data_IF_252337264106
#
_entry.id   IF_252337264106
#
_cell.length_a   1.000
_cell.length_b   1.000
_cell.length_c   1.000
_cell.angle_alpha   90.00
_cell.angle_beta   90.00
_cell.angle_gamma   90.00
#
_symmetry.space_group_name_H-M   'P 1'
#
loop_
_entity.id
_entity.type
_entity.pdbx_description
1 polymer ?
#
# COMPACT_ATOMS: atom_id res chain seq x y z
N UNK A 1 -17.67 11.65 11.58
CA UNK A 1 -17.99 10.27 10.47
C UNK A 1 -19.58 9.67 10.72
N UNK A 2 -20.32 9.52 9.65
CA UNK A 2 -21.39 8.84 9.79
C UNK A 2 -21.36 7.17 10.42
N UNK A 3 -22.17 6.50 11.19
CA UNK A 3 -21.51 4.84 11.42
C UNK A 3 -21.88 4.26 10.41
N UNK A 4 -22.72 4.61 9.82
CA UNK A 4 -23.09 3.27 8.40
C UNK A 4 -21.94 3.51 7.31
N UNK A 5 -21.09 4.97 6.97
CA UNK A 5 -20.06 5.11 6.57
C UNK A 5 -18.91 4.51 7.03
N UNK A 6 -18.69 4.84 8.47
CA UNK A 6 -17.40 4.23 9.01
C UNK A 6 -17.89 2.32 9.21
N UNK A 7 -19.31 1.56 9.19
CA UNK A 7 -18.93 -0.05 9.08
C UNK A 7 -18.72 0.15 7.52
N UNK A 8 -19.17 0.52 6.48
CA UNK A 8 -18.76 -0.09 5.19
C UNK A 8 -17.39 0.24 5.12
N UNK A 9 -16.76 1.18 5.28
CA UNK A 9 -15.33 1.37 5.33
C UNK A 9 -14.44 -0.28 6.24
N UNK A 10 -15.16 0.01 6.79
CA UNK A 10 -14.25 -1.38 7.77
C UNK A 10 -14.92 -2.46 7.28
N UNK A 11 -15.74 -3.12 6.59
CA UNK A 11 -16.32 -4.19 5.62
C UNK A 11 -15.23 -4.47 4.02
N UNK A 12 -15.79 -2.46 3.50
CA UNK A 12 -14.88 -2.94 2.42
C UNK A 12 -13.26 -3.03 2.66
N UNK A 13 -12.49 -2.90 3.75
CA UNK A 13 -11.63 -2.98 3.84
C UNK A 13 -10.75 -4.31 4.18
N UNK A 14 -11.44 -4.69 5.11
CA UNK A 14 -11.81 -6.25 5.45
C UNK A 14 -11.84 -6.83 4.48
N UNK A 15 -12.37 -7.10 3.56
CA UNK A 15 -12.70 -7.58 1.99
C UNK A 15 -11.59 -7.87 0.78
N UNK A 16 -11.07 -6.05 0.88
CA UNK A 16 -10.62 -6.26 -0.26
C UNK A 16 -8.64 -5.72 0.42
N UNK A 17 -8.50 -6.01 1.68
CA UNK A 17 -6.96 -5.68 2.07
C UNK A 17 -7.31 -6.32 3.12
N UNK A 18 -7.01 -7.31 3.68
CA UNK A 18 -7.01 -8.22 5.13
C UNK A 18 -6.10 -7.53 5.63
N UNK A 19 -4.36 -7.58 5.13
CA UNK A 19 -3.98 -6.86 6.33
C UNK A 19 -3.86 -5.60 6.72
N UNK A 20 -4.15 -4.50 5.94
CA UNK A 20 -4.36 -3.31 6.60
C UNK A 20 -5.37 -3.28 7.61
N UNK A 21 -6.63 -4.45 7.10
CA UNK A 21 -7.90 -3.96 8.43
C UNK A 21 -7.58 -4.77 9.42
N UNK A 22 -6.50 -5.98 9.56
CA UNK A 22 -5.77 -6.30 11.07
C UNK A 22 -5.27 -5.19 11.54
N UNK A 23 -4.53 -4.48 10.92
CA UNK A 23 -3.70 -3.50 11.44
C UNK A 23 -4.36 -2.72 11.99
N UNK A 24 -5.92 -1.76 11.46
CA UNK A 24 -6.33 -0.84 12.12
C UNK A 24 -7.14 -1.30 13.42
N UNK A 25 -7.34 -2.47 13.49
CA UNK A 25 -7.69 -3.51 14.99
C UNK A 25 -6.77 -3.36 16.45
N UNK A 26 -5.36 -2.64 16.01
CA UNK A 26 -4.53 -2.66 16.96
C UNK A 26 -4.44 -0.88 17.35
N UNK A 27 -4.84 0.15 16.74
CA UNK A 27 -4.68 1.45 16.42
C UNK A 27 -5.93 1.86 17.85
N UNK A 28 -5.75 2.79 18.42
CA UNK A 28 -6.51 3.66 19.44
C UNK A 28 -7.74 3.72 18.75
N UNK A 29 -9.10 3.48 19.77
CA UNK A 29 -10.43 3.94 18.94
C UNK A 29 -10.44 5.10 18.29
N UNK A 30 -9.98 6.19 18.87
CA UNK A 30 -10.26 7.73 18.64
C UNK A 30 -9.68 7.82 17.01
N UNK A 31 -8.97 6.90 16.80
CA UNK A 31 -8.28 7.09 15.27
C UNK A 31 -9.07 5.90 14.59
N UNK A 32 -9.19 4.71 14.65
CA UNK A 32 -9.18 3.50 14.04
C UNK A 32 -10.51 3.95 12.89
N UNK A 33 -11.50 4.45 12.89
CA UNK A 33 -12.59 4.66 12.11
C UNK A 33 -11.99 5.30 10.85
N UNK A 34 -11.03 6.75 11.01
CA UNK A 34 -10.80 7.36 10.43
C UNK A 34 -9.41 6.95 9.51
N UNK A 35 -8.53 6.27 10.31
CA UNK A 35 -7.63 5.05 9.21
C UNK A 35 -7.71 4.03 8.72
N UNK A 36 -9.18 3.58 9.12
CA UNK A 36 -9.92 2.28 8.19
C UNK A 36 -10.63 3.30 7.17
N UNK A 37 -11.24 4.43 6.77
CA UNK A 37 -11.87 5.07 6.21
C UNK A 37 -10.34 5.12 4.96
N UNK A 38 -9.17 6.00 5.27
CA UNK A 38 -7.92 5.81 4.66
C UNK A 38 -7.34 4.66 3.93
N UNK A 39 -7.76 3.86 4.82
CA UNK A 39 -7.12 2.73 3.85
C UNK A 39 -7.96 2.09 2.76
N UNK A 40 -9.18 2.14 3.24
CA UNK A 40 -10.49 1.40 2.88
C UNK A 40 -10.30 1.97 1.05
N UNK A 41 -10.21 3.85 1.26
CA UNK A 41 -9.97 4.43 -0.11
C UNK A 41 -8.97 3.96 -0.69
N UNK A 42 -8.07 3.92 -0.06
CA UNK A 42 -6.50 3.27 -1.05
C UNK A 42 -7.07 2.27 -1.55
N UNK A 43 -7.78 1.09 -0.92
CA UNK A 43 -8.22 0.05 -1.24
C UNK A 43 -8.43 0.13 -2.17
N UNK A 44 -9.78 0.60 -2.86
CA UNK A 44 -10.65 0.83 -3.98
C UNK A 44 -9.60 1.48 -4.90
N UNK A 45 -9.07 2.73 -4.76
CA UNK A 45 -8.19 3.24 -5.85
C UNK A 45 -7.15 1.99 -6.30
N UNK A 46 -6.57 1.51 -5.69
CA UNK A 46 -5.39 0.16 -5.83
C UNK A 46 -6.13 -0.71 -6.90
N UNK A 47 -7.60 -0.88 -6.47
CA UNK A 47 -8.15 -2.13 -7.30
C UNK A 47 -9.06 -1.74 -8.99
N UNK A 48 -8.90 -0.33 -8.65
CA UNK A 48 -9.22 -0.13 -9.83
C UNK A 48 -8.80 -0.87 -11.11
N UNK A 49 -7.46 -0.61 -11.69
CA UNK A 49 -6.21 -1.46 -12.23
C UNK A 49 -7.13 -2.54 -12.88
N UNK A 50 -7.70 -3.57 -11.56
CA UNK A 50 -7.81 -4.91 -11.61
C UNK A 50 -9.51 -5.02 -12.33
N UNK A 51 -10.53 -4.30 -12.11
CA UNK A 51 -11.86 -3.70 -12.20
C UNK A 51 -12.02 -3.23 -13.61
N UNK A 52 -11.41 -2.07 -14.25
CA UNK A 52 -11.02 -1.90 -15.28
C UNK A 52 -10.74 -2.12 -15.99
N UNK A 53 -11.47 -2.83 -17.60
CA UNK A 53 -11.56 -3.52 -18.74
C UNK A 53 -10.09 -2.74 -19.85
N UNK A 54 -10.05 -1.33 -19.53
CA UNK A 54 -9.18 -0.39 -20.33
C UNK A 54 -8.51 0.51 -19.77
N UNK A 55 -7.65 0.95 -19.42
CA UNK A 55 -7.25 2.29 -18.95
C UNK A 55 -8.27 3.60 -18.95
N UNK A 56 -9.05 3.73 -19.87
CA UNK A 56 -9.59 4.97 -20.01
C UNK A 56 -10.91 4.78 -18.98
N UNK A 57 -11.05 3.59 -18.85
CA UNK A 57 -12.22 3.24 -17.61
C UNK A 57 -11.65 3.58 -16.16
N UNK A 58 -10.38 2.83 -15.84
CA UNK A 58 -9.60 3.80 -14.52
C UNK A 58 -9.67 5.04 -14.73
N UNK A 59 -9.18 5.56 -15.47
CA UNK A 59 -9.06 7.31 -15.78
C UNK A 59 -9.97 7.56 -15.19
N UNK A 60 -11.27 7.65 -15.23
CA UNK A 60 -12.54 7.91 -15.37
C UNK A 60 -12.58 7.61 -13.92
N UNK A 61 -12.73 7.09 -13.14
CA UNK A 61 -12.92 6.45 -11.66
C UNK A 61 -11.63 7.51 -11.02
N UNK A 62 -10.31 7.28 -11.15
CA UNK A 62 -9.20 7.92 -10.82
C UNK A 62 -10.04 9.45 -10.60
N UNK A 63 -10.62 10.17 -12.02
CA UNK A 63 -11.05 11.20 -12.16
C UNK A 63 -12.23 11.91 -10.81
N UNK A 64 -13.27 10.81 -10.75
CA UNK A 64 -14.15 10.88 -9.97
C UNK A 64 -13.57 10.85 -8.53
N UNK A 65 -12.23 10.46 -8.03
CA UNK A 65 -11.86 10.14 -6.42
C UNK A 65 -11.64 11.73 -6.30
N UNK A 66 -10.85 12.24 -7.47
CA UNK A 66 -10.31 13.89 -7.51
C UNK A 66 -11.35 14.94 -7.66
N UNK A 67 -12.30 14.98 -8.11
CA UNK A 67 -13.18 15.52 -8.26
C UNK A 67 -13.98 15.70 -6.84
N UNK A 68 -14.38 13.98 -6.44
CA UNK A 68 -14.57 13.84 -4.97
C UNK A 68 -13.99 14.67 -3.77
N UNK A 69 -12.73 15.07 -4.15
CA UNK A 69 -11.81 15.64 -2.48
C UNK A 69 -11.87 17.02 -3.20
N UNK A 70 -11.72 17.54 -4.33
CA UNK A 70 -11.50 18.97 -4.83
C UNK A 70 -12.84 19.92 -4.48
N UNK A 71 -14.11 18.81 -4.19
CA UNK A 71 -15.35 19.77 -4.52
C UNK A 71 -15.94 20.18 -5.77
N UNK A 72 -15.15 19.26 -6.73
CA UNK A 72 -15.64 19.61 -7.99
C UNK A 72 -16.82 18.12 -8.73
N UNK A 73 -16.96 17.59 -7.36
CA UNK A 73 -17.96 16.52 -7.77
C UNK A 73 -19.43 16.76 -8.05
N UNK A 74 -19.30 15.62 -9.36
CA UNK A 74 -20.81 15.75 -10.01
C UNK A 74 -22.00 14.79 -9.18
N UNK A 75 -23.23 15.45 -8.47
CA UNK A 75 -24.57 14.63 -8.03
C UNK A 75 -23.83 14.80 -6.38
N UNK A 76 -25.09 13.93 -5.73
CA UNK A 76 -24.41 13.57 -4.26
C UNK A 76 -22.94 12.66 -3.82
N UNK A 77 -21.91 12.67 -4.18
CA UNK A 77 -20.81 12.40 -3.35
C UNK A 77 -20.65 12.07 -2.38
N UNK A 78 -21.16 12.01 -1.76
CA UNK A 78 -21.23 11.79 0.04
C UNK A 78 -22.68 10.49 0.06
N UNK A 79 -23.30 10.09 -0.93
CA UNK A 79 -24.00 8.88 -1.35
C UNK A 79 -23.34 7.85 -1.44
N UNK A 80 -21.93 8.30 -2.06
CA UNK A 80 -21.39 7.15 -1.85
C UNK A 80 -20.01 6.84 -0.47
N UNK A 81 -20.31 5.97 0.39
CA UNK A 81 -19.93 5.59 1.92
C UNK A 81 -18.72 5.55 2.18
N UNK A 82 -17.44 5.34 0.95
CA UNK A 82 -16.18 5.58 1.12
C UNK A 82 -15.59 6.51 0.83
N UNK A 83 -16.53 7.42 0.15
CA UNK A 83 -16.20 9.23 0.31
C UNK A 83 -16.42 10.10 0.58
N UNK A 84 -17.97 9.37 1.69
CA UNK A 84 -18.28 9.96 2.44
C UNK A 84 -17.36 9.72 4.42
N UNK A 85 -16.99 8.49 4.51
CA UNK A 85 -15.81 8.16 5.08
C UNK A 85 -14.61 9.33 5.14
N UNK A 86 -14.07 8.96 4.00
CA UNK A 86 -12.80 9.74 4.07
C UNK A 86 -12.96 11.70 3.86
N UNK A 87 -13.63 12.09 3.55
CA UNK A 87 -14.58 13.65 3.72
C UNK A 87 -14.16 13.73 5.08
N UNK A 88 -15.08 12.45 5.54
CA UNK A 88 -14.92 12.95 7.41
C UNK A 88 -14.11 13.05 7.55
N UNK A 89 -13.20 11.94 7.58
CA UNK A 89 -11.72 11.55 7.89
C UNK A 89 -10.59 13.49 7.42
N UNK A 90 -10.86 13.43 6.55
CA UNK A 90 -10.32 14.76 5.94
C UNK A 90 -10.69 15.87 6.76
N UNK A 91 -12.06 16.27 6.75
CA UNK A 91 -12.25 17.85 7.66
C UNK A 91 -12.00 17.31 9.21
N UNK A 92 -12.65 16.15 9.97
CA UNK A 92 -12.18 16.12 10.85
C UNK A 92 -10.48 16.23 11.50
N UNK A 93 -9.56 15.63 10.86
CA UNK A 93 -7.88 15.29 11.19
C UNK A 93 -7.48 16.70 10.35
N UNK A 94 -8.07 17.60 9.46
CA UNK A 94 -7.09 18.56 8.49
C UNK A 94 -6.20 17.92 7.48
N UNK A 95 -6.54 16.87 7.32
CA UNK A 95 -5.31 15.87 6.23
C UNK A 95 -4.99 16.74 5.28
N UNK A 96 -4.06 16.83 4.43
CA UNK A 96 -3.46 17.53 3.43
C UNK A 96 -4.27 16.65 2.22
N UNK A 97 -5.18 17.79 1.33
CA UNK A 97 -5.89 16.92 0.14
C UNK A 97 -4.94 16.65 -1.14
N UNK A 98 -3.77 17.98 -1.16
CA UNK A 98 -2.54 17.64 -2.17
C UNK A 98 -1.82 16.30 -1.61
N UNK A 99 -1.84 16.31 -0.52
CA UNK A 99 -0.89 14.53 -0.71
C UNK A 99 -1.57 12.79 -0.82
N UNK A 100 -3.46 13.50 -0.83
CA UNK A 100 -3.79 12.36 -1.74
C UNK A 100 -4.15 12.10 -2.87
N UNK A 101 -4.40 13.70 -3.64
CA UNK A 101 -4.36 13.99 -4.98
C UNK A 101 -2.76 13.01 -5.50
N UNK A 102 -1.98 13.38 -5.18
CA UNK A 102 -0.36 12.87 -5.30
C UNK A 102 -0.85 11.27 -5.02
N UNK A 103 -1.20 10.49 -4.79
CA UNK A 103 -1.69 9.33 -4.51
C UNK A 103 -2.60 8.81 -5.65
N UNK A 104 -3.04 9.44 -6.08
CA UNK A 104 -4.37 9.49 -6.62
C UNK A 104 -3.36 9.17 -7.97
N UNK A 105 -2.71 10.08 -8.38
CA UNK A 105 -2.25 10.31 -9.39
C UNK A 105 -0.74 9.37 -9.68
N UNK A 106 0.00 9.01 -8.38
CA UNK A 106 0.91 7.90 -8.55
C UNK A 106 0.08 6.68 -9.51
N UNK A 107 -0.87 6.92 -8.96
CA UNK A 107 -1.75 5.20 -9.45
C UNK A 107 -2.21 5.15 -10.66
N UNK A 108 -2.36 6.32 -11.51
CA UNK A 108 -2.65 6.11 -12.96
C UNK A 108 -1.49 5.51 -13.79
N UNK A 109 0.44 5.35 -12.88
CA UNK A 109 0.87 4.35 -13.70
C UNK A 109 0.20 2.70 -13.28
N UNK A 110 -0.31 2.78 -12.48
CA UNK A 110 -1.11 0.72 -12.70
C UNK A 110 -2.06 0.75 -13.34
N UNK A 111 -2.80 1.80 -14.47
CA UNK A 111 -3.83 1.49 -15.47
C UNK A 111 -3.02 1.08 -16.75
N UNK A 112 -1.94 1.65 -17.01
CA UNK A 112 -0.71 1.21 -18.36
C UNK A 112 0.53 -0.17 -17.65
N UNK A 113 0.34 -0.80 -18.95
CA UNK A 113 1.24 -1.89 -18.88
C UNK A 113 2.46 -1.87 -19.11
N UNK A 114 2.72 -0.19 -18.77
CA UNK A 114 4.48 -0.56 -18.84
C UNK A 114 5.64 -1.11 -17.64
N UNK A 115 6.84 -1.75 -17.85
CA UNK A 115 7.48 -2.06 -16.80
C UNK A 115 8.03 -1.10 -15.85
N UNK A 116 8.22 -0.74 -14.42
CA UNK A 116 8.87 -0.08 -13.85
C UNK A 116 10.09 0.05 -14.43
N UNK A 117 10.79 1.47 -14.32
CA UNK A 117 12.18 1.54 -15.49
C UNK A 117 13.05 0.85 -14.21
N UNK A 118 13.03 1.69 -13.09
CA UNK A 118 14.18 1.24 -11.74
C UNK A 118 14.32 1.81 -10.72
N UNK A 119 14.84 1.18 -9.71
CA UNK A 119 14.62 1.51 -8.19
C UNK A 119 14.37 2.96 -7.95
N UNK A 120 14.76 4.16 -8.02
CA UNK A 120 14.91 5.43 -7.84
C UNK A 120 13.01 5.90 -8.25
N UNK A 121 12.77 5.54 -9.51
CA UNK A 121 10.85 5.62 -9.78
C UNK A 121 10.50 4.79 -9.11
N UNK A 122 10.75 3.49 -8.54
CA UNK A 122 9.88 2.18 -7.62
C UNK A 122 9.94 3.49 -6.21
N UNK A 123 10.84 3.44 -6.12
CA UNK A 123 10.81 4.41 -4.42
C UNK A 123 9.84 5.86 -4.56
N UNK A 124 10.11 6.12 -5.36
CA UNK A 124 8.94 7.86 -5.27
C UNK A 124 7.56 7.40 -5.65
N UNK A 125 7.66 6.34 -6.58
CA UNK A 125 6.09 5.65 -6.58
C UNK A 125 5.61 5.23 -5.13
N UNK A 126 6.37 4.52 -4.78
CA UNK A 126 6.37 3.86 -3.40
C UNK A 126 5.86 5.05 -1.77
N UNK A 127 6.87 6.44 -2.59
CA UNK A 127 6.74 8.02 -1.62
C UNK A 127 4.77 7.94 -1.42
N UNK A 128 4.64 8.40 -3.00
CA UNK A 128 3.41 8.67 -2.89
C UNK A 128 2.02 7.81 -2.82
N UNK A 129 2.36 6.36 -2.52
CA UNK A 129 1.27 5.35 -2.71
C UNK A 129 1.61 5.17 -0.83
N UNK A 130 2.31 4.36 -0.84
CA UNK A 130 2.49 3.36 0.50
C UNK A 130 2.80 4.38 1.66
N UNK A 131 4.38 5.28 1.29
CA UNK A 131 4.94 6.13 2.47
C UNK A 131 3.73 7.21 2.63
N UNK A 132 2.93 7.67 1.85
CA UNK A 132 2.02 8.82 1.89
C UNK A 132 1.11 8.35 3.01
N UNK A 133 0.40 7.38 2.79
CA UNK A 133 -0.19 6.19 3.72
C UNK A 133 -0.38 6.13 5.26
N UNK A 134 1.29 5.82 5.88
CA UNK A 134 1.74 6.20 7.14
C UNK A 134 1.42 7.40 7.60
N UNK A 135 2.13 8.28 6.90
CA UNK A 135 2.33 9.82 6.96
C UNK A 135 0.66 10.07 7.47
N UNK A 136 -0.41 9.65 6.47
CA UNK A 136 -1.83 10.20 7.30
C UNK A 136 -2.22 9.93 8.06
N UNK A 137 -1.87 8.37 8.19
CA UNK A 137 -1.94 7.67 9.26
C UNK A 137 -1.47 8.23 10.75
N UNK A 138 -0.51 8.19 10.39
CA UNK A 138 0.41 9.05 12.23
C UNK A 138 0.01 10.29 12.21
N UNK A 139 -0.80 11.20 10.83
CA UNK A 139 -1.44 12.31 11.65
C UNK A 139 -2.63 12.24 11.96
N UNK A 140 -3.08 11.30 11.68
CA UNK A 140 -4.73 10.78 12.45
C UNK A 140 -4.46 10.39 13.75
N UNK A 141 -3.41 9.59 14.06
CA UNK A 141 -2.77 9.40 15.67
C UNK A 141 -2.57 10.32 16.30
N UNK A 142 -1.82 11.78 15.91
CA UNK A 142 -1.26 12.66 16.44
C UNK A 142 -2.75 14.10 16.27
N UNK A 143 -3.76 13.90 16.31
CA UNK A 143 -5.26 14.35 16.07
C UNK A 143 -5.42 15.50 15.16
N UNK A 144 -4.34 15.19 14.05
CA UNK A 144 -4.76 16.04 13.01
C UNK A 144 -3.09 17.50 12.79
N UNK A 145 -2.32 17.10 13.82
CA UNK A 145 -1.68 17.89 14.08
C UNK A 145 -0.67 17.47 13.24
N UNK A 146 0.82 18.03 12.98
CA UNK A 146 1.63 17.75 11.61
C UNK A 146 2.47 17.13 12.10
N UNK A 147 3.58 16.20 11.62
CA UNK A 147 4.10 15.00 12.07
C UNK A 147 5.04 14.95 10.74
N UNK A 148 6.22 14.33 11.48
CA UNK A 148 7.14 14.63 10.17
C UNK A 148 7.97 12.77 10.73
N UNK A 149 7.12 11.74 10.43
CA UNK A 149 7.70 10.54 10.78
C UNK A 149 8.73 10.55 9.36
N UNK A 150 9.06 10.98 8.29
CA UNK A 150 10.38 11.26 7.73
C UNK A 150 10.62 9.94 7.14
N UNK A 151 11.94 9.20 7.89
CA UNK A 151 12.38 8.36 7.06
C UNK A 151 11.65 6.90 7.64
N UNK A 152 11.10 7.07 8.97
CA UNK A 152 9.96 6.19 9.59
C UNK A 152 8.86 5.68 7.89
N UNK A 153 8.18 6.37 7.75
CA UNK A 153 7.10 6.55 6.40
C UNK A 153 7.68 6.17 5.02
N UNK A 154 8.24 6.84 4.87
CA UNK A 154 9.43 6.43 3.39
C UNK A 154 10.10 5.21 3.54
N UNK A 155 10.89 4.31 4.23
CA UNK A 155 11.50 3.35 4.07
C UNK A 155 10.79 2.23 5.00
N UNK A 156 9.37 2.34 5.33
CA UNK A 156 8.70 1.98 5.50
C UNK A 156 7.44 1.23 4.28
N UNK A 157 7.31 2.77 4.03
CA UNK A 157 6.30 2.69 2.74
C UNK A 157 7.34 1.56 1.22
N UNK A 158 8.20 1.66 1.43
CA UNK A 158 9.46 1.23 -0.14
C UNK A 158 9.11 -0.65 0.31
N UNK A 159 9.33 -0.61 1.86
CA UNK A 159 9.32 -2.03 2.53
C UNK A 159 7.97 -2.73 1.66
N UNK A 160 6.85 -1.81 2.36
CA UNK A 160 5.75 -2.05 2.08
C UNK A 160 5.64 -2.54 0.86
N UNK A 161 5.81 -1.85 -0.32
CA UNK A 161 5.06 -2.03 -1.60
C UNK A 161 6.61 -3.22 -2.35
N UNK A 162 7.47 -3.21 -1.90
CA UNK A 162 7.92 -3.97 -2.11
C UNK A 162 7.79 -5.54 -2.17
N UNK A 163 7.32 -5.64 -0.88
CA UNK A 163 6.74 -6.96 -0.08
C UNK A 163 5.44 -7.27 -0.89
N UNK A 164 4.69 -6.18 -1.15
CA UNK A 164 3.29 -6.50 -1.85
C UNK A 164 3.53 -6.71 -3.26
N UNK A 165 4.44 -6.15 -3.84
CA UNK A 165 4.95 -6.77 -5.26
C UNK A 165 5.95 -8.04 -5.11
N UNK A 166 6.40 -8.19 -4.53
CA UNK A 166 6.90 -10.07 -4.48
C UNK A 166 6.36 -11.27 -4.59
N UNK A 167 5.27 -10.71 -2.97
CA UNK A 167 4.08 -11.77 -2.87
C UNK A 167 2.82 -11.66 -4.39
N UNK A 168 2.81 -10.74 -4.97
CA UNK A 168 2.12 -10.29 -6.01
C UNK A 168 2.44 -10.75 -7.58
N UNK A 169 4.16 -11.03 -7.33
CA UNK A 169 4.46 -11.80 -8.38
C UNK A 169 4.34 -12.23 -9.49
N UNK A 170 3.59 -13.83 -8.94
CA UNK A 170 3.23 -14.50 -10.05
C UNK A 170 1.88 -13.80 -10.79
N UNK A 171 0.79 -13.38 -9.78
CA UNK A 171 -0.46 -12.76 -10.20
C UNK A 171 -0.08 -11.56 -11.55
N UNK A 172 1.16 -10.64 -11.02
CA UNK A 172 1.36 -9.67 -11.80
C UNK A 172 1.36 -9.92 -13.16
N UNK A 173 3.08 -11.17 -13.28
CA UNK A 173 3.31 -12.01 -14.24
C UNK A 173 2.10 -12.49 -15.29
N UNK A 174 1.21 -13.34 -14.90
CA UNK A 174 -0.27 -14.11 -15.38
C UNK A 174 -0.90 -13.08 -16.27
N UNK A 175 -0.92 -11.41 -15.81
CA UNK A 175 -1.55 -10.62 -16.28
C UNK A 175 -0.25 -9.58 -17.30
N UNK A 176 0.48 -10.31 -17.36
CA UNK A 176 1.74 -9.85 -18.51
C UNK A 176 2.46 -8.18 -17.92
N UNK A 177 2.20 -8.34 -16.71
CA UNK A 177 2.51 -6.62 -15.82
C UNK A 177 4.02 -6.49 -14.95
N UNK A 178 4.97 -6.37 -15.59
CA UNK A 178 6.22 -6.42 -14.87
C UNK A 178 6.57 -4.81 -13.49
N UNK A 179 6.24 -5.21 -12.27
CA UNK A 179 6.07 -3.96 -11.28
C UNK A 179 7.52 -3.39 -10.81
N UNK A 180 8.26 -4.83 -10.60
CA UNK A 180 9.57 -5.01 -9.97
C UNK A 180 10.26 -4.42 -11.03
N UNK A 181 11.27 -2.90 -10.55
CA UNK A 181 12.17 -2.60 -11.39
C UNK A 181 13.21 -3.18 -12.21
N UNK A 182 12.87 -3.05 -13.70
CA UNK A 182 13.43 -3.60 -14.71
C UNK A 182 15.36 -4.07 -14.69
N UNK A 183 15.31 -2.35 -14.11
CA UNK A 183 17.44 -2.34 -14.07
C UNK A 183 17.85 -3.45 -13.35
N UNK A 184 16.73 -3.91 -12.27
CA UNK A 184 17.44 -4.90 -11.24
C UNK A 184 17.63 -6.57 -11.83
N UNK A 185 16.45 -6.75 -12.40
CA UNK A 185 15.84 -7.64 -13.33
C UNK A 185 17.10 -7.92 -14.29
N UNK A 186 17.02 -7.16 -15.46
CA UNK A 186 18.40 -6.98 -16.51
C UNK A 186 19.59 -7.04 -15.82
N UNK A 187 19.81 -6.70 -15.28
CA UNK A 187 20.92 -6.81 -14.37
C UNK A 187 21.33 -8.01 -13.79
N UNK A 188 20.55 -8.91 -13.64
CA UNK A 188 20.78 -10.60 -12.92
C UNK A 188 20.75 -11.42 -14.25
N UNK A 189 20.08 -10.59 -15.29
CA UNK A 189 20.07 -11.59 -16.67
C UNK A 189 18.66 -12.05 -16.58
N UNK A 190 17.57 -11.54 -16.13
CA UNK A 190 16.24 -11.83 -16.60
C UNK A 190 15.38 -11.08 -17.24
N UNK A 191 15.17 -11.45 -18.63
CA UNK A 191 14.27 -10.81 -19.89
C UNK A 191 12.36 -10.58 -19.13
N UNK A 192 11.91 -9.87 -19.63
CA UNK A 192 10.33 -9.89 -19.62
C UNK A 192 9.94 -11.04 -20.13
N UNK A 193 10.02 -11.71 -21.29
CA UNK A 193 9.95 -12.85 -22.18
C UNK A 193 9.90 -13.88 -21.11
N UNK A 194 10.72 -13.98 -20.33
CA UNK A 194 11.11 -15.17 -19.26
C UNK A 194 9.96 -14.83 -18.33
N UNK A 195 9.59 -13.51 -18.09
CA UNK A 195 8.73 -13.36 -16.34
C UNK A 195 7.47 -13.54 -17.22
N UNK A 196 7.06 -13.31 -18.30
CA UNK A 196 5.77 -13.76 -18.97
C UNK A 196 5.31 -15.03 -19.49
N UNK A 197 6.41 -15.57 -20.09
CA UNK A 197 6.19 -16.96 -19.79
C UNK A 197 6.47 -17.86 -19.00
N UNK A 198 6.50 -17.37 -17.45
CA UNK A 198 6.27 -18.32 -16.31
C UNK A 198 7.57 -19.16 -15.57
N UNK A 199 8.59 -19.15 -16.38
CA UNK A 199 9.71 -19.08 -16.55
C UNK A 199 10.55 -19.18 -14.93
N UNK A 200 10.25 -20.06 -14.38
CA UNK A 200 11.39 -20.01 -13.34
C UNK A 200 13.13 -20.12 -13.39
N UNK A 201 13.93 -19.44 -13.36
CA UNK A 201 15.32 -19.56 -13.96
C UNK A 201 15.88 -19.37 -12.01
N UNK A 202 17.74 -19.72 -11.93
CA UNK A 202 18.27 -19.63 -10.93
C UNK A 202 18.60 -17.54 -11.11
N UNK A 203 18.74 -17.05 -12.58
CA UNK A 203 18.89 -15.50 -12.06
C UNK A 203 17.33 -15.23 -11.48
N UNK A 204 16.52 -15.84 -12.18
CA UNK A 204 15.09 -15.08 -11.49
C UNK A 204 15.09 -14.85 -10.29
N UNK A 205 15.57 -16.30 -9.16
CA UNK A 205 15.61 -16.54 -7.61
C UNK A 205 16.96 -15.55 -7.54
N UNK A 206 17.99 -14.89 -7.73
CA UNK A 206 19.33 -14.18 -7.77
C UNK A 206 18.53 -12.29 -7.27
N UNK A 207 17.63 -12.29 -9.02
CA UNK A 207 16.94 -11.39 -8.77
C UNK A 207 15.54 -11.03 -7.13
N UNK A 208 15.14 -11.89 -7.75
CA UNK A 208 14.24 -11.39 -6.58
C UNK A 208 14.53 -12.08 -4.90
N UNK A 209 15.35 -12.44 -4.50
CA UNK A 209 16.30 -12.59 -3.59
C UNK A 209 17.04 -10.99 -3.69
N UNK A 210 17.48 -10.27 -4.07
CA UNK A 210 17.95 -8.70 -4.38
C UNK A 210 16.89 -8.02 -3.78
N UNK A 211 15.23 -8.24 -4.25
CA UNK A 211 14.21 -7.47 -3.77
C UNK A 211 13.92 -7.98 -2.29
N UNK A 212 14.19 -8.50 -1.66
CA UNK A 212 13.74 -9.53 -0.72
C UNK A 212 14.86 -8.73 0.52
N UNK A 213 16.24 -8.74 0.31
CA UNK A 213 17.05 -7.84 0.60
C UNK A 213 16.99 -6.55 1.02
N UNK A 214 16.60 -5.64 -0.28
CA UNK A 214 16.29 -4.32 -0.12
C UNK A 214 15.17 -3.85 0.32
N UNK A 215 14.09 -5.20 0.44
CA UNK A 215 12.99 -4.57 1.28
C UNK A 215 13.31 -4.42 2.90
N UNK A 216 13.91 -5.92 3.17
CA UNK A 216 14.81 -5.70 4.52
C UNK A 216 15.38 -4.88 5.09
N UNK A 217 16.45 -5.06 4.55
CA UNK A 217 17.32 -3.50 4.54
C UNK A 217 16.18 -1.80 4.50
N UNK A 218 15.30 -1.79 3.92
CA UNK A 218 14.38 -0.77 4.35
C UNK A 218 13.10 -0.77 5.65
N UNK A 219 12.86 -2.21 5.91
CA UNK A 219 12.37 -3.07 7.36
C UNK A 219 13.44 -2.43 8.51
N UNK A 220 14.64 -2.79 8.23
CA UNK A 220 15.68 -2.18 9.07
C UNK A 220 15.85 -0.79 9.95
N UNK A 221 15.96 0.10 8.53
CA UNK A 221 15.84 1.44 8.78
C UNK A 221 14.87 2.03 9.10
N UNK A 222 13.32 1.31 8.71
CA UNK A 222 12.52 2.07 9.34
C UNK A 222 12.47 1.41 10.85
N UNK A 223 12.43 0.33 11.18
CA UNK A 223 12.78 0.36 12.87
C UNK A 223 13.33 1.19 13.51
N UNK A 224 14.85 1.25 13.20
CA UNK A 224 15.64 2.64 13.80
C UNK A 224 14.79 3.85 13.53
N UNK A 225 14.20 4.22 12.89
CA UNK A 225 13.74 5.73 12.66
C UNK A 225 12.16 5.76 13.66
N UNK A 226 11.47 4.87 13.70
CA UNK A 226 10.46 4.58 14.17
C UNK A 226 10.55 4.16 15.93
N UNK A 227 11.58 3.56 16.39
CA UNK A 227 11.78 3.33 17.60
C UNK A 227 12.19 5.16 18.55
N UNK A 228 12.46 6.34 17.01
CA UNK A 228 12.75 7.77 17.96
C UNK A 228 11.17 8.34 17.82
N UNK A 229 10.20 7.93 17.10
CA UNK A 229 9.14 8.42 17.19
C UNK A 229 8.25 8.34 18.62
N UNK A 230 7.65 9.47 18.70
CA UNK A 230 6.85 9.23 20.06
C UNK A 230 5.95 8.05 19.69
N UNK A 231 5.70 7.28 21.25
CA UNK A 231 5.08 6.42 21.39
C UNK A 231 3.92 6.26 20.69
N UNK A 232 2.91 7.63 20.95
CA UNK A 232 1.94 7.76 20.25
C UNK A 232 1.69 7.23 18.58
N UNK A 233 2.36 7.67 18.02
CA UNK A 233 2.53 7.25 16.62
C UNK A 233 2.65 6.11 16.11
N UNK A 234 3.50 5.38 17.09
CA UNK A 234 3.85 3.86 16.36
C UNK A 234 2.92 3.14 16.34
N UNK A 235 1.72 2.72 16.14
CA UNK A 235 0.75 2.23 16.00
C UNK A 235 0.45 1.93 14.84
N UNK A 236 0.94 3.07 14.06
CA UNK A 236 0.51 3.52 12.46
C UNK A 236 1.70 2.31 11.72
N UNK A 237 2.68 2.09 12.24
CA UNK A 237 3.78 1.57 11.77
C UNK A 237 3.78 0.04 12.34
N UNK A 238 2.62 -0.46 13.05
CA UNK A 238 2.80 -1.62 13.40
C UNK A 238 3.24 -2.68 12.01
N UNK A 239 1.98 -2.63 11.11
CA UNK A 239 2.89 -3.32 10.06
C UNK A 239 4.44 -3.99 9.93
N UNK A 240 5.04 -3.07 9.67
CA UNK A 240 6.20 -3.40 9.65
C UNK A 240 6.46 -5.26 10.16
N UNK A 241 6.44 -5.71 10.90
CA UNK A 241 6.40 -6.39 11.70
C UNK A 241 5.51 -7.98 10.67
N UNK A 242 4.65 -7.80 10.50
CA UNK A 242 3.56 -8.58 9.35
C UNK A 242 4.73 -8.30 8.08
N UNK A 243 4.74 -7.18 7.20
CA UNK A 243 5.44 -7.17 6.14
C UNK A 243 7.12 -8.41 6.43
N UNK A 244 8.14 -8.01 7.40
CA UNK A 244 9.06 -9.06 7.51
C UNK A 244 8.35 -10.73 7.78
N UNK A 245 7.64 -10.60 8.65
CA UNK A 245 7.24 -12.28 8.42
C UNK A 245 6.54 -12.60 7.46
N UNK A 246 5.71 -11.93 6.25
CA UNK A 246 5.77 -12.16 5.02
C UNK A 246 6.73 -12.18 3.87
N UNK A 247 8.03 -11.25 4.12
CA UNK A 247 9.07 -11.63 3.14
C UNK A 247 9.65 -13.23 3.83
N UNK A 248 9.76 -13.35 4.71
CA UNK A 248 10.06 -14.82 5.03
C UNK A 248 9.44 -15.74 5.19
N UNK A 249 8.45 -15.56 4.48
CA UNK A 249 7.74 -16.66 4.04
C UNK A 249 7.36 -16.87 2.03
N UNK A 250 8.27 -16.16 1.82
CA UNK A 250 8.40 -16.23 0.34
C UNK A 250 9.02 -17.17 0.15
N UNK A 251 8.82 -18.03 -1.03
CA UNK A 251 9.15 -19.21 -1.90
C UNK A 251 9.64 -18.73 -3.18
N UNK A 252 11.01 -18.40 -3.06
CA UNK A 252 11.71 -17.71 -4.01
C UNK A 252 12.34 -19.15 -5.27
N UNK A 253 12.22 -20.11 -4.88
CA UNK A 253 12.23 -21.03 -5.89
C UNK A 253 10.92 -21.26 -6.75
N UNK A 254 9.79 -21.19 -6.14
CA UNK A 254 8.58 -21.45 -6.79
C UNK A 254 7.76 -19.63 -6.89
N UNK A 255 8.39 -18.85 -7.81
CA UNK A 255 7.82 -17.58 -7.53
C UNK A 255 6.43 -17.33 -8.16
N UNK A 256 6.13 -17.93 -9.24
CA UNK A 256 4.92 -17.62 -9.56
C UNK A 256 3.64 -18.48 -9.17
N UNK A 257 3.96 -19.46 -8.18
CA UNK A 257 2.87 -19.47 -7.23
C UNK A 257 2.25 -19.25 -6.28
N UNK A 258 0.70 -18.91 -5.54
CA UNK A 258 0.68 -18.32 -5.10
C UNK A 258 1.10 -18.30 -3.51
N UNK A 259 2.18 -16.94 -2.96
CA UNK A 259 2.96 -17.09 -1.69
C UNK A 259 2.26 -17.57 -0.35
N UNK A 260 2.72 -18.15 0.25
CA UNK A 260 2.63 -18.38 2.08
C UNK A 260 1.69 -17.60 2.93
N UNK A 261 0.69 -18.12 3.08
CA UNK A 261 -0.53 -16.71 3.88
C UNK A 261 0.31 -17.03 5.33
N UNK A 262 0.51 -15.83 6.08
CA UNK A 262 0.50 -16.03 7.66
C UNK A 262 -0.46 -15.71 8.12
N UNK A 263 -0.88 -16.59 8.74
CA UNK A 263 -2.61 -16.87 9.49
C UNK A 263 -2.62 -15.39 10.21
N UNK A 264 -4.02 -15.16 10.46
CA UNK A 264 -4.35 -13.84 10.40
C UNK A 264 -4.24 -13.66 12.28
N UNK A 265 -4.58 -14.95 13.12
CA UNK A 265 -4.11 -14.78 14.34
C UNK A 265 -2.69 -14.50 14.45
N UNK A 266 -1.59 -15.00 13.98
CA UNK A 266 -0.01 -14.73 13.43
C UNK A 266 -0.02 -13.17 13.41
N UNK A 267 -0.40 -12.42 12.37
CA UNK A 267 -0.42 -11.03 11.85
C UNK A 267 -1.16 -9.98 13.24
N UNK A 268 -2.11 -10.62 14.01
CA UNK A 268 -2.85 -9.82 14.66
C UNK A 268 -1.86 -10.01 16.54
N UNK A 269 -1.12 -10.97 16.65
CA UNK A 269 0.33 -10.58 17.80
C UNK A 269 1.42 -10.18 17.18
N UNK A 270 1.60 -10.04 15.83
CA UNK A 270 2.85 -9.27 15.44
C UNK A 270 2.38 -7.78 15.71
N UNK A 271 1.49 -7.29 15.37
CA UNK A 271 0.64 -6.30 14.76
C UNK A 271 0.52 -5.65 16.55
N UNK A 272 0.57 -6.37 17.74
CA UNK A 272 0.14 -6.10 18.75
C UNK A 272 1.61 -5.80 19.63
N UNK A 273 2.11 -6.58 19.42
CA UNK A 273 3.52 -5.89 20.05
C UNK A 273 4.85 -5.22 19.19
N UNK A 274 4.34 -5.19 18.01
CA UNK A 274 4.95 -4.06 17.22
C UNK A 274 4.25 -2.52 17.51
N UNK A 275 3.37 -2.38 18.13
CA UNK A 275 2.65 -0.77 18.52
C UNK A 275 3.63 0.12 19.37
#
# INVERSE_FOLDING_TARGET
MRPESARHAAEYLRANDRDRYLATLVLPAAARDSVTALYAFNADVASIRDRAREAAAGEIRLQWWIDALTGEGHGAVRQNPLADALLDAVAEFGLPVPAILRLIEARRFDLYDDPMPDMPTFEGYAGETASALYQLAAMILNTGRPVEPGDAAGHLGVAHALTGHLRAFGYNASKGRIILPRDVLTTCGVTETDIRAGKASENLSVALTRFVDLASQHLDKADGAINALPKLLRPAFAPRAVLRAQLHALDLDAPFQPPREVADWRKLLLLTFAR
#
